data_IF_420207374565
#
_entry.id   IF_420207374565
#
_cell.length_a   1.000
_cell.length_b   1.000
_cell.length_c   1.000
_cell.angle_alpha   90.00
_cell.angle_beta   90.00
_cell.angle_gamma   90.00
#
_symmetry.space_group_name_H-M   'P 1'
#
loop_
_entity.id
_entity.type
_entity.pdbx_description
1 polymer ?
#
# COMPACT_ATOMS: atom_id res chain seq x y z
N UNK A 1 28.71 -0.60 11.79
CA UNK A 1 28.85 0.52 10.96
C UNK A 1 29.58 1.98 12.15
N UNK A 2 29.29 1.59 13.69
CA UNK A 2 29.55 1.64 14.69
C UNK A 2 28.21 2.90 15.18
N UNK A 3 27.17 2.88 14.68
CA UNK A 3 26.04 3.84 14.59
C UNK A 3 24.63 2.86 13.96
N UNK A 4 23.22 3.42 14.41
CA UNK A 4 22.54 3.24 13.82
C UNK A 4 22.16 3.36 12.44
N UNK A 5 22.26 2.68 11.58
CA UNK A 5 21.76 2.32 10.29
C UNK A 5 21.07 3.29 9.54
N UNK A 6 19.63 3.97 10.27
CA UNK A 6 18.76 5.05 10.13
C UNK A 6 19.41 6.34 10.04
N UNK A 7 20.51 6.38 10.17
CA UNK A 7 21.20 7.76 10.36
C UNK A 7 21.81 8.22 8.97
N UNK A 8 21.63 7.17 8.15
CA UNK A 8 22.22 7.11 6.83
C UNK A 8 21.28 7.35 5.65
N UNK A 9 21.79 8.25 4.90
CA UNK A 9 20.55 8.90 4.13
C UNK A 9 20.02 7.65 3.05
N UNK A 10 20.82 6.81 2.66
CA UNK A 10 20.39 5.31 1.85
C UNK A 10 19.15 4.29 2.70
N UNK A 11 19.22 4.76 3.59
CA UNK A 11 18.28 4.20 4.90
C UNK A 11 17.09 5.12 4.70
N UNK A 12 17.27 6.33 5.52
CA UNK A 12 16.49 7.43 6.05
C UNK A 12 15.67 7.65 5.09
N UNK A 13 16.14 8.04 3.92
CA UNK A 13 14.97 7.93 2.61
C UNK A 13 13.98 6.96 2.24
N UNK A 14 14.55 5.80 2.37
CA UNK A 14 13.42 4.59 2.06
C UNK A 14 12.45 4.77 3.43
N UNK A 15 13.27 4.84 4.55
CA UNK A 15 11.96 5.16 5.57
C UNK A 15 11.10 6.23 5.34
N UNK A 16 11.41 7.16 4.86
CA UNK A 16 10.36 8.42 4.58
C UNK A 16 9.31 8.14 3.19
N UNK A 17 9.80 7.44 2.30
CA UNK A 17 9.08 7.57 1.25
C UNK A 17 8.21 5.80 1.98
N UNK A 18 8.43 5.15 2.52
CA UNK A 18 7.68 3.83 3.48
C UNK A 18 6.63 4.57 4.20
N UNK A 19 7.07 6.15 4.91
CA UNK A 19 6.12 6.52 5.94
C UNK A 19 4.74 7.45 4.80
N UNK A 20 5.38 8.12 3.97
CA UNK A 20 4.73 8.75 2.65
C UNK A 20 3.45 7.91 2.68
N UNK A 21 3.96 6.94 2.03
CA UNK A 21 2.68 6.38 1.03
C UNK A 21 2.08 5.09 2.43
N UNK A 22 2.27 4.85 3.61
CA UNK A 22 1.44 4.51 4.42
C UNK A 22 0.57 5.46 5.01
N UNK A 23 0.82 6.76 5.10
CA UNK A 23 -0.15 7.73 5.56
C UNK A 23 -0.88 8.30 4.45
N UNK A 24 -0.53 8.08 3.02
CA UNK A 24 -1.71 8.37 1.71
C UNK A 24 -2.75 6.95 2.06
N UNK A 25 -2.04 5.85 2.11
CA UNK A 25 -2.98 4.88 2.11
C UNK A 25 -4.03 4.99 3.09
N UNK A 26 -3.52 5.22 4.31
CA UNK A 26 -4.21 5.46 5.68
C UNK A 26 -5.53 6.24 5.24
N UNK A 27 -5.03 7.46 4.77
CA UNK A 27 -5.94 8.75 4.36
C UNK A 27 -7.11 8.34 3.39
N UNK A 28 -6.38 7.85 2.38
CA UNK A 28 -7.98 6.64 1.58
C UNK A 28 -8.58 5.94 2.24
N UNK A 29 -8.05 5.29 2.92
CA UNK A 29 -8.85 4.14 3.62
C UNK A 29 -10.11 4.88 4.31
N UNK A 30 -9.84 6.26 5.27
CA UNK A 30 -10.46 6.37 6.14
C UNK A 30 -11.55 7.62 5.61
N UNK A 31 -11.34 7.86 4.65
CA UNK A 31 -11.74 8.98 3.44
C UNK A 31 -13.08 7.77 2.88
N UNK A 32 -13.00 6.62 2.21
CA UNK A 32 -13.71 5.51 1.81
C UNK A 32 -14.40 5.36 3.43
N UNK A 33 -14.61 4.52 4.25
CA UNK A 33 -15.07 4.27 5.57
C UNK A 33 -15.87 5.73 5.71
N UNK A 34 -15.57 6.95 5.72
CA UNK A 34 -16.29 8.02 6.40
C UNK A 34 -17.24 8.55 5.00
N UNK A 35 -17.27 8.46 4.11
CA UNK A 35 -18.23 8.47 2.66
C UNK A 35 -19.59 7.22 3.25
N UNK A 36 -18.84 6.08 3.31
CA UNK A 36 -20.04 5.05 3.71
C UNK A 36 -20.42 5.63 5.27
N UNK A 37 -20.01 5.59 5.94
CA UNK A 37 -20.73 6.02 7.23
C UNK A 37 -21.72 7.34 6.89
N UNK A 38 -21.84 7.83 6.00
CA UNK A 38 -22.93 8.76 5.19
C UNK A 38 -23.51 8.33 4.63
N UNK A 39 -23.80 7.51 4.21
CA UNK A 39 -24.51 6.21 3.51
C UNK A 39 -24.57 6.80 1.83
N UNK A 40 -22.68 7.44 1.40
CA UNK A 40 -22.61 8.04 0.34
C UNK A 40 -22.13 6.91 -0.81
N UNK A 41 -22.29 6.26 -1.88
CA UNK A 41 -21.84 5.80 -2.92
C UNK A 41 -19.98 5.77 -2.77
N UNK A 42 -19.33 5.05 -2.28
CA UNK A 42 -18.05 4.90 -2.12
C UNK A 42 -17.06 4.07 -3.00
N UNK A 43 -17.84 3.41 -3.83
CA UNK A 43 -17.48 2.48 -4.97
C UNK A 43 -15.77 2.41 -4.88
N UNK A 44 -15.43 4.14 -5.70
CA UNK A 44 -14.35 4.43 -6.62
C UNK A 44 -13.26 4.57 -5.17
N UNK A 45 -14.18 5.45 -4.08
CA UNK A 45 -13.10 5.50 -2.87
C UNK A 45 -12.73 4.59 -2.27
N UNK A 46 -13.37 3.24 -1.81
CA UNK A 46 -13.18 2.42 -1.50
C UNK A 46 -11.91 1.35 -2.39
N UNK A 47 -11.91 1.04 -3.62
CA UNK A 47 -11.32 0.78 -4.89
C UNK A 47 -9.92 1.27 -5.01
N UNK A 48 -9.82 3.00 -4.75
CA UNK A 48 -8.73 3.60 -4.80
C UNK A 48 -7.81 2.94 -3.21
N UNK A 49 -8.64 3.35 -2.12
CA UNK A 49 -7.85 2.89 -1.27
C UNK A 49 -7.35 1.57 -0.59
N UNK A 50 -7.88 0.02 -1.69
CA UNK A 50 -7.05 -1.30 -1.96
C UNK A 50 -6.28 -1.14 -2.70
N UNK A 51 -6.49 0.04 -3.85
CA UNK A 51 -4.89 -0.06 -4.61
C UNK A 51 -3.81 0.46 -3.65
N UNK A 52 -4.53 1.56 -3.30
CA UNK A 52 -2.99 2.04 -2.43
C UNK A 52 -2.53 1.24 -1.19
N UNK A 53 -3.66 0.67 -0.41
CA UNK A 53 -2.99 0.07 -0.01
C UNK A 53 -2.34 -1.05 0.30
N UNK A 54 -2.72 -1.72 -1.23
CA UNK A 54 -2.24 -2.94 -0.97
C UNK A 54 -0.71 -3.30 -2.02
N UNK A 55 -0.96 -2.03 -2.67
CA UNK A 55 0.33 -1.64 -3.52
C UNK A 55 1.50 -1.09 -2.43
N UNK A 56 1.22 -0.45 -1.88
CA UNK A 56 2.44 0.09 -0.48
C UNK A 56 2.43 -1.13 0.08
N UNK A 57 1.73 -1.44 0.82
CA UNK A 57 2.24 -3.31 1.26
C UNK A 57 3.23 -3.66 0.69
N UNK A 58 3.26 -3.64 -0.74
CA UNK A 58 4.56 -4.68 -1.69
C UNK A 58 5.23 -3.71 -1.25
N UNK A 59 5.67 -2.19 -1.92
CA UNK A 59 6.40 -1.78 -1.86
C UNK A 59 7.38 -1.08 -0.31
N UNK A 60 6.21 -1.70 0.77
CA UNK A 60 7.39 -1.13 2.36
C UNK A 60 7.68 -2.13 2.68
N UNK A 61 6.91 -3.55 2.56
CA UNK A 61 7.56 -4.97 2.80
C UNK A 61 9.03 -5.39 1.84
N UNK A 62 8.64 -4.90 0.57
CA UNK A 62 9.79 -5.19 -0.18
C UNK A 62 11.10 -4.07 0.38
N UNK A 63 11.07 -3.04 0.86
CA UNK A 63 11.75 -1.83 1.49
C UNK A 63 12.71 -2.43 2.79
N UNK A 64 11.79 -2.78 3.51
CA UNK A 64 11.38 -3.53 4.64
C UNK A 64 12.87 -4.58 4.74
N UNK A 65 12.84 -5.51 3.99
CA UNK A 65 13.43 -6.69 3.85
C UNK A 65 15.09 -5.79 3.13
N UNK A 66 15.16 -5.10 2.10
CA UNK A 66 16.18 -4.37 1.46
C UNK A 66 17.25 -3.49 2.71
N UNK A 67 16.28 -2.70 3.46
CA UNK A 67 17.07 -2.13 4.63
C UNK A 67 17.52 -3.02 5.91
N UNK A 68 17.06 -4.17 5.97
CA UNK A 68 17.64 -5.30 6.86
C UNK A 68 18.93 -6.31 6.37
N UNK A 69 18.63 -6.08 4.71
CA UNK A 69 19.79 -7.09 3.95
C UNK A 69 19.10 -8.56 4.42
N UNK A 70 20.73 -9.68 4.71
CA UNK A 70 20.06 -10.51 4.70
C UNK A 70 19.42 -11.13 6.11
N UNK A 71 19.32 -10.69 6.85
CA UNK A 71 18.29 -10.36 8.15
C UNK A 71 16.87 -10.65 7.78
N UNK A 72 16.60 -9.51 6.64
CA UNK A 72 15.66 -9.38 5.97
C UNK A 72 14.71 -10.92 5.56
N UNK A 73 15.45 -11.57 5.23
CA UNK A 73 15.43 -12.87 4.26
C UNK A 73 15.04 -13.92 5.47
N UNK A 74 15.37 -14.11 6.63
CA UNK A 74 15.33 -14.93 7.95
C UNK A 74 14.01 -15.04 8.55
N UNK A 75 13.66 -16.29 8.90
CA UNK A 75 12.33 -16.61 9.56
C UNK A 75 12.40 -16.02 10.95
N UNK A 76 13.07 -15.67 11.76
CA UNK A 76 13.37 -15.29 12.69
C UNK A 76 12.91 -13.45 12.87
N UNK A 77 12.26 -13.07 11.68
CA UNK A 77 11.83 -11.92 11.70
C UNK A 77 10.79 -11.71 10.95
N UNK A 78 9.21 -11.17 10.82
CA UNK A 78 8.59 -11.60 10.33
C UNK A 78 8.00 -11.19 8.45
N UNK A 79 9.26 -10.48 8.25
CA UNK A 79 9.51 -9.55 7.29
C UNK A 79 9.22 -10.30 5.86
N UNK A 80 10.04 -11.32 5.68
CA UNK A 80 9.88 -12.46 4.13
C UNK A 80 8.56 -13.01 4.47
N UNK A 81 7.78 -13.34 5.46
CA UNK A 81 6.28 -13.78 5.40
C UNK A 81 5.42 -12.75 4.85
N UNK A 82 5.42 -11.24 5.73
CA UNK A 82 4.55 -10.35 5.14
C UNK A 82 5.03 -9.95 3.88
N UNK A 83 5.96 -9.67 3.79
CA UNK A 83 6.58 -9.13 2.06
C UNK A 83 5.75 -11.10 0.79
N UNK A 84 5.61 -12.30 1.28
CA UNK A 84 5.10 -13.09 0.26
C UNK A 84 3.53 -12.83 0.88
N UNK A 85 3.06 -12.98 1.48
CA UNK A 85 1.32 -12.59 1.88
C UNK A 85 0.90 -11.34 1.32
N UNK A 86 1.70 -10.03 1.28
CA UNK A 86 1.36 -9.23 0.29
C UNK A 86 0.94 -8.99 -0.50
N UNK A 87 1.43 -9.88 -1.84
CA UNK A 87 2.02 -10.33 -3.14
C UNK A 87 0.29 -10.36 -3.33
N UNK A 88 -0.18 -11.76 -2.50
CA UNK A 88 -1.76 -11.78 -2.53
C UNK A 88 -2.86 -10.80 -2.80
N UNK A 89 -2.48 -9.81 -1.71
CA UNK A 89 -3.16 -8.76 -1.58
C UNK A 89 -3.81 -7.88 -3.54
N UNK A 90 -3.13 -7.87 -3.72
CA UNK A 90 -2.99 -7.35 -5.41
C UNK A 90 -3.67 -8.11 -6.66
N UNK A 91 -4.34 -10.07 -5.88
CA UNK A 91 -4.97 -10.55 -6.70
C UNK A 91 -6.26 -10.53 -5.89
N UNK A 92 -6.37 -11.51 -5.02
CA UNK A 92 -7.84 -11.53 -4.49
C UNK A 92 -8.61 -10.55 -4.14
N UNK A 93 -9.71 -10.57 -3.59
CA UNK A 93 -11.05 -9.77 -3.60
C UNK A 93 -11.02 -8.55 -4.90
N UNK A 94 -10.83 -9.22 -5.63
CA UNK A 94 -10.16 -7.98 -6.79
C UNK A 94 -9.43 -7.54 -6.99
N UNK A 95 -8.70 -8.15 -8.57
CA UNK A 95 -7.46 -7.52 -8.51
C UNK A 95 -7.10 -5.94 -8.57
N UNK A 96 -5.68 -5.82 -8.61
CA UNK A 96 -5.18 -4.48 -8.89
C UNK A 96 -5.85 -3.57 -9.97
N UNK A 97 -6.06 -4.99 -11.17
CA UNK A 97 -6.92 -4.50 -12.35
C UNK A 97 -8.09 -4.30 -12.23
N UNK A 98 -9.19 -4.74 -11.86
CA UNK A 98 -10.47 -4.51 -11.55
C UNK A 98 -10.64 -3.66 -10.66
N UNK A 99 -10.14 -2.67 -9.66
CA UNK A 99 -10.29 -1.88 -8.82
C UNK A 99 -9.45 -0.42 -9.89
N UNK A 100 -9.01 -0.72 -10.38
CA UNK A 100 -8.56 0.27 -11.54
C UNK A 100 -9.53 0.78 -12.45
N UNK A 101 -10.43 -0.29 -13.29
CA UNK A 101 -11.70 -0.49 -14.00
C UNK A 101 -12.65 -0.20 -13.18
N UNK A 102 -12.81 0.04 -12.15
CA UNK A 102 -13.95 0.63 -10.81
C UNK A 102 -13.55 2.10 -10.75
N UNK A 103 -12.17 2.56 -10.90
CA UNK A 103 -12.36 4.13 -10.55
C UNK A 103 -12.46 4.71 -11.70
N UNK A 104 -12.09 3.92 -13.02
CA UNK A 104 -12.22 4.74 -14.67
C UNK A 104 -13.34 4.73 -15.08
N UNK A 105 -14.09 3.58 -14.73
CA UNK A 105 -15.57 3.56 -15.04
C UNK A 105 -16.44 4.84 -14.16
N UNK A 106 -15.94 5.00 -12.63
CA UNK A 106 -16.55 6.40 -12.00
C UNK A 106 -16.52 7.34 -12.71
N UNK A 107 -15.34 7.53 -13.08
CA UNK A 107 -14.94 9.10 -13.67
C UNK A 107 -15.42 9.20 -14.90
N UNK A 108 -15.29 7.73 -15.78
CA UNK A 108 -15.24 8.58 -17.32
C UNK A 108 -17.01 8.41 -17.73
N UNK A 109 -17.84 7.77 -16.34
CA UNK A 109 -19.42 7.25 -16.91
C UNK A 109 -20.24 8.72 -16.67
N UNK A 110 -20.32 9.57 -16.44
CA UNK A 110 -20.67 11.28 -16.27
C UNK A 110 -20.30 11.74 -17.90
N UNK A 111 -19.23 11.44 -18.73
CA UNK A 111 -18.96 11.91 -19.73
C UNK A 111 -19.23 11.15 -20.58
N UNK A 112 -19.98 9.83 -20.69
CA UNK A 112 -20.52 9.44 -21.71
C UNK A 112 -19.16 8.31 -22.40
N UNK A 113 -18.81 7.14 -21.44
CA UNK A 113 -17.68 6.43 -21.87
C UNK A 113 -18.05 5.60 -20.84
#
# INVERSE_FOLDING_TARGET
>A
FGQKIGKFQGVSFKLADMRTQMVQAELMTYRAAWLMDRGEMADGDAAMAKISSTEMLQFVSDEAIQILGGMGLMDELPLERIWRDARVDRIWDGTSEIQRHIVSREMLRPLGA
#
